data_IF_988638202360
#
_entry.id   IF_988638202360
#
_cell.length_a   1.000
_cell.length_b   1.000
_cell.length_c   1.000
_cell.angle_alpha   90.00
_cell.angle_beta   90.00
_cell.angle_gamma   90.00
#
_symmetry.space_group_name_H-M   'P 1'
#
loop_
_entity.id
_entity.type
_entity.pdbx_description
1 polymer ?
#
# COMPACT_ATOMS: atom_id res chain seq x y z
N UNK A 1 -5.38 32.08 7.89
CA UNK A 1 -4.44 32.63 9.07
C UNK A 1 -3.26 32.06 9.10
N UNK A 2 -2.30 32.98 9.21
CA UNK A 2 -0.73 32.60 9.25
C UNK A 2 -0.69 31.98 10.66
N UNK A 3 0.17 30.64 10.65
CA UNK A 3 0.51 30.10 11.47
C UNK A 3 1.94 30.62 12.85
N UNK A 4 2.08 30.38 13.81
CA UNK A 4 2.74 30.95 14.92
C UNK A 4 3.99 30.54 14.87
N UNK A 5 4.97 31.44 15.10
CA UNK A 5 6.22 30.55 14.63
C UNK A 5 6.93 29.91 16.02
N UNK A 6 7.96 28.97 15.94
CA UNK A 6 8.31 27.90 16.88
C UNK A 6 9.03 28.65 18.40
N UNK A 7 9.09 28.33 19.37
CA UNK A 7 9.41 28.50 20.49
C UNK A 7 10.63 27.91 20.55
N UNK A 8 11.78 28.94 21.34
CA UNK A 8 13.31 28.31 21.88
C UNK A 8 13.21 27.32 22.86
N UNK A 9 13.92 26.58 22.29
CA UNK A 9 14.53 25.47 23.44
C UNK A 9 14.95 25.90 24.94
N UNK A 10 14.44 25.83 25.95
CA UNK A 10 14.60 26.11 27.25
C UNK A 10 15.70 24.84 27.86
N UNK A 11 17.11 24.70 27.78
CA UNK A 11 17.80 23.95 28.07
C UNK A 11 17.62 23.86 29.40
N UNK A 12 17.04 23.02 30.14
CA UNK A 12 16.88 22.83 31.50
C UNK A 12 18.16 21.39 31.81
N UNK A 13 19.19 22.14 33.31
CA UNK A 13 19.64 21.67 33.28
C UNK A 13 19.67 20.28 33.99
N UNK A 14 19.87 18.55 33.49
CA UNK A 14 20.13 17.79 34.11
C UNK A 14 20.83 17.49 35.00
N UNK A 15 20.38 17.06 36.11
CA UNK A 15 20.63 16.75 37.70
C UNK A 15 21.46 15.41 37.48
N UNK A 16 23.24 15.13 38.00
CA UNK A 16 24.07 14.80 37.79
C UNK A 16 23.72 13.54 38.85
N UNK A 17 23.15 12.36 38.71
CA UNK A 17 23.33 10.95 39.76
C UNK A 17 24.58 10.49 40.24
N UNK A 18 24.78 10.79 41.87
CA UNK A 18 26.21 10.51 42.30
C UNK A 18 26.12 8.47 42.28
N UNK A 19 26.49 7.82 41.95
CA UNK A 19 27.47 6.51 42.02
C UNK A 19 27.87 6.33 42.89
N UNK A 20 26.94 5.84 44.04
CA UNK A 20 27.51 5.21 45.32
C UNK A 20 27.03 3.56 45.23
N UNK A 21 28.08 3.31 44.98
CA UNK A 21 28.39 1.48 45.37
C UNK A 21 28.07 0.51 45.48
N UNK A 22 27.18 0.05 45.34
CA UNK A 22 26.86 -1.42 46.39
C UNK A 22 27.36 -2.53 45.42
N UNK A 23 28.47 -3.09 46.56
CA UNK A 23 28.92 -4.32 46.75
C UNK A 23 28.00 -5.46 46.49
N UNK A 24 28.25 -6.16 46.26
CA UNK A 24 28.51 -8.03 45.69
C UNK A 24 28.07 -8.58 46.74
N UNK A 25 26.62 -8.99 47.08
CA UNK A 25 26.59 -9.77 48.30
C UNK A 25 25.59 -11.12 47.65
N UNK A 26 26.13 -12.09 46.52
CA UNK A 26 25.81 -13.62 46.63
C UNK A 26 24.81 -14.56 47.44
N UNK A 27 23.82 -14.37 47.70
CA UNK A 27 23.05 -15.56 48.16
C UNK A 27 22.24 -16.02 47.30
N UNK A 28 22.94 -16.72 46.92
CA UNK A 28 21.89 -18.49 46.13
C UNK A 28 20.96 -19.27 47.68
N UNK A 29 19.64 -19.51 46.85
CA UNK A 29 19.11 -20.41 47.64
C UNK A 29 17.75 -20.64 45.84
N UNK A 30 18.57 -21.84 45.82
CA UNK A 30 17.80 -22.59 44.52
C UNK A 30 16.49 -23.12 45.41
N UNK A 31 15.60 -23.11 44.95
CA UNK A 31 14.14 -24.00 44.29
C UNK A 31 13.47 -23.56 43.43
N UNK A 32 13.69 -24.08 42.45
CA UNK A 32 12.65 -24.85 41.30
C UNK A 32 11.35 -23.92 40.33
N UNK A 33 11.70 -23.47 39.38
CA UNK A 33 10.75 -23.29 38.55
C UNK A 33 9.19 -24.31 38.77
N UNK A 34 8.33 -23.06 38.49
CA UNK A 34 7.28 -23.26 37.68
C UNK A 34 7.14 -22.00 36.62
N UNK A 35 8.15 -22.18 35.59
CA UNK A 35 7.78 -21.87 33.93
C UNK A 35 6.55 -21.94 33.76
N UNK A 36 5.92 -20.58 34.05
CA UNK A 36 4.74 -19.59 33.57
C UNK A 36 4.66 -18.25 32.58
N UNK A 37 5.77 -18.71 31.61
CA UNK A 37 6.03 -17.08 31.41
C UNK A 37 5.59 -18.23 29.58
N UNK A 38 4.14 -18.80 29.51
CA UNK A 38 4.11 -19.10 28.08
C UNK A 38 2.54 -19.07 27.67
N UNK A 39 2.34 -17.98 28.82
CA UNK A 39 0.39 -17.54 28.32
C UNK A 39 0.12 -15.81 27.55
N UNK A 40 1.99 -15.62 27.17
CA UNK A 40 1.39 -14.89 26.31
C UNK A 40 0.79 -15.58 25.25
N UNK A 41 -0.06 -15.33 24.79
CA UNK A 41 -0.40 -16.16 23.72
C UNK A 41 0.50 -16.15 22.40
N UNK A 42 1.19 -17.32 22.09
CA UNK A 42 1.30 -17.13 20.44
C UNK A 42 0.39 -16.43 19.70
N UNK A 43 -0.07 -15.78 18.81
CA UNK A 43 -0.90 -15.17 17.91
C UNK A 43 -0.75 -16.24 17.20
N UNK A 44 -1.77 -16.83 17.03
CA UNK A 44 -1.90 -18.03 15.96
C UNK A 44 -1.56 -17.42 14.82
N UNK A 45 -0.79 -17.88 14.32
CA UNK A 45 -0.09 -17.56 12.46
C UNK A 45 -0.79 -17.43 11.22
N UNK A 46 -1.85 -18.04 11.66
CA UNK A 46 -3.10 -17.86 11.10
C UNK A 46 -3.85 -16.63 11.06
N UNK A 47 -3.48 -15.71 12.05
CA UNK A 47 -4.25 -14.27 12.46
C UNK A 47 -3.65 -13.06 11.79
N UNK A 48 -2.47 -13.48 11.21
CA UNK A 48 -1.53 -11.86 10.63
C UNK A 48 -2.28 -11.97 9.15
N UNK A 49 -2.83 -10.03 8.94
CA UNK A 49 -3.15 -10.03 7.67
C UNK A 49 -2.05 -9.70 7.24
N UNK A 50 -2.32 -9.90 5.80
CA UNK A 50 -1.16 -9.98 4.79
C UNK A 50 -1.96 -9.51 4.11
N UNK A 51 -0.87 -8.45 3.45
CA UNK A 51 -1.75 -7.61 1.94
C UNK A 51 -0.94 -8.07 0.47
N UNK A 52 -1.41 -8.27 0.06
CA UNK A 52 -0.86 -8.69 -1.83
C UNK A 52 -0.02 -7.58 -2.23
N UNK A 53 1.47 -7.62 -2.41
CA UNK A 53 2.03 -6.53 -2.83
C UNK A 53 1.73 -5.76 -4.47
N UNK A 54 0.76 -6.70 -4.68
CA UNK A 54 0.35 -5.94 -6.37
C UNK A 54 -0.83 -5.42 -5.96
N UNK A 55 -2.10 -5.79 -5.59
CA UNK A 55 -3.16 -5.21 -5.77
C UNK A 55 -3.62 -4.36 -3.85
N UNK A 56 -2.54 -4.52 -3.15
CA UNK A 56 -2.98 -3.65 -2.02
C UNK A 56 -4.14 -4.31 -1.26
N UNK A 57 -4.79 -5.21 -1.41
CA UNK A 57 -5.93 -6.03 -0.83
C UNK A 57 -5.34 -7.12 0.31
N UNK A 58 -5.63 -7.38 1.28
CA UNK A 58 -5.63 -8.20 2.22
C UNK A 58 -6.22 -9.74 1.77
N UNK A 59 -4.92 -10.54 1.98
CA UNK A 59 -4.99 -11.54 1.87
C UNK A 59 -6.10 -12.26 2.58
N UNK A 60 -6.97 -13.32 2.25
CA UNK A 60 -7.50 -14.25 3.17
C UNK A 60 -6.99 -15.65 3.17
N UNK A 61 -7.20 -16.14 4.27
CA UNK A 61 -6.34 -17.26 4.27
C UNK A 61 -7.28 -18.47 3.92
N UNK A 62 -6.58 -19.35 3.13
CA UNK A 62 -6.89 -20.53 2.30
C UNK A 62 -6.66 -21.78 2.74
N UNK A 63 -6.98 -23.02 2.75
CA UNK A 63 -6.46 -24.36 3.45
C UNK A 63 -5.21 -24.60 2.79
N UNK A 64 -5.04 -24.49 0.90
CA UNK A 64 -3.79 -24.60 0.28
C UNK A 64 -2.97 -23.88 0.74
N UNK A 65 -2.65 -22.54 1.56
CA UNK A 65 -1.75 -22.25 1.95
C UNK A 65 -1.29 -22.30 3.48
N UNK A 66 -1.83 -23.05 3.96
CA UNK A 66 -1.59 -23.96 5.12
C UNK A 66 0.06 -24.41 6.03
N UNK A 67 0.19 -24.63 4.50
CA UNK A 67 1.83 -25.39 4.58
C UNK A 67 2.75 -24.11 4.51
N UNK A 68 3.12 -22.86 3.84
CA UNK A 68 3.43 -22.44 3.02
C UNK A 68 2.93 -20.40 3.42
N UNK A 69 2.10 -19.75 4.50
CA UNK A 69 1.53 -19.00 4.73
C UNK A 69 2.71 -17.94 4.28
N UNK A 70 3.42 -18.01 5.64
CA UNK A 70 4.71 -17.16 5.46
C UNK A 70 5.29 -16.84 4.40
N UNK A 71 5.53 -17.62 3.36
CA UNK A 71 5.91 -17.27 1.49
C UNK A 71 5.05 -16.55 0.99
N UNK A 72 4.22 -16.23 1.72
CA UNK A 72 2.78 -15.70 0.64
C UNK A 72 2.85 -13.89 0.51
N UNK A 73 3.12 -13.55 -0.60
CA UNK A 73 3.47 -12.50 -0.85
C UNK A 73 1.93 -11.51 -1.87
N UNK A 74 1.23 -12.77 -3.14
CA UNK A 74 0.30 -12.89 -3.57
C UNK A 74 -0.54 -12.69 -3.64
N UNK A 75 -2.05 -12.22 -3.57
CA UNK A 75 -3.55 -12.97 -3.43
C UNK A 75 -4.12 -13.92 -4.83
N UNK A 76 -2.84 -13.48 -5.83
CA UNK A 76 -3.21 -14.65 -6.92
C UNK A 76 -2.33 -14.91 -7.96
N UNK A 77 -2.62 -15.82 -9.25
CA UNK A 77 -1.42 -16.05 -9.59
C UNK A 77 -1.32 -14.63 -10.59
N UNK A 78 -2.34 -14.29 -10.99
CA UNK A 78 -2.24 -12.58 -11.91
C UNK A 78 -1.77 -11.76 -11.05
N UNK A 79 -1.72 -11.26 -10.08
CA UNK A 79 -1.10 -10.55 -9.23
C UNK A 79 0.53 -10.75 -8.83
N UNK A 80 0.72 -12.27 -9.15
CA UNK A 80 2.06 -12.66 -9.42
C UNK A 80 2.67 -12.53 -10.58
N UNK A 81 2.31 -12.65 -11.47
CA UNK A 81 2.66 -12.61 -13.30
C UNK A 81 2.71 -10.61 -13.01
N UNK A 82 2.26 -10.16 -12.85
CA UNK A 82 1.70 -8.14 -12.84
C UNK A 82 1.90 -7.73 -11.52
N UNK A 83 3.49 -8.07 -11.73
CA UNK A 83 4.38 -6.82 -10.21
C UNK A 83 4.46 -5.79 -10.61
N UNK A 84 4.31 -5.02 -9.91
CA UNK A 84 4.78 -3.68 -10.43
C UNK A 84 6.05 -3.03 -10.31
N UNK A 85 6.25 -2.49 -11.69
CA UNK A 85 7.49 -2.22 -12.04
C UNK A 85 7.77 -0.28 -11.64
N UNK A 86 9.17 -0.09 -11.44
CA UNK A 86 9.41 1.55 -10.91
C UNK A 86 8.83 2.55 -11.80
N UNK A 87 8.45 2.20 -13.42
CA UNK A 87 8.32 3.00 -14.34
C UNK A 87 7.24 2.40 -15.09
N UNK A 88 5.95 2.14 -14.35
CA UNK A 88 4.72 1.29 -14.70
C UNK A 88 4.16 2.12 -14.10
N UNK A 89 2.48 2.79 -14.54
CA UNK A 89 1.11 3.33 -14.84
C UNK A 89 1.09 2.99 -13.00
N UNK A 90 1.11 2.06 -13.01
CA UNK A 90 0.63 1.82 -11.28
C UNK A 90 1.31 2.42 -10.37
N UNK A 91 2.33 3.00 -10.64
CA UNK A 91 3.27 3.84 -9.77
C UNK A 91 2.88 5.44 -10.25
N UNK A 92 2.77 5.52 -11.53
CA UNK A 92 1.93 7.35 -11.72
C UNK A 92 0.64 6.95 -10.80
N UNK A 93 -0.17 6.28 -10.89
CA UNK A 93 -1.53 6.39 -10.23
C UNK A 93 -1.10 7.03 -8.94
N UNK A 94 -0.04 6.15 -8.32
CA UNK A 94 0.49 6.31 -6.74
C UNK A 94 0.90 7.70 -6.38
N UNK A 95 1.76 8.27 -7.09
CA UNK A 95 2.27 9.40 -7.41
C UNK A 95 0.94 10.96 -7.68
N UNK A 96 0.38 10.26 -9.12
CA UNK A 96 -0.77 11.25 -8.93
C UNK A 96 -2.20 11.52 -8.31
N UNK A 97 -2.46 10.50 -7.37
CA UNK A 97 -3.46 10.59 -6.11
C UNK A 97 -2.93 11.43 -5.36
N UNK A 98 -1.63 11.32 -4.77
CA UNK A 98 -1.00 12.04 -3.41
C UNK A 98 -0.77 13.55 -4.59
N UNK A 99 -0.60 13.81 -5.22
CA UNK A 99 -0.81 15.03 -6.05
C UNK A 99 -1.85 15.92 -5.75
N UNK A 100 -2.69 15.08 -6.72
CA UNK A 100 -4.39 15.54 -6.85
C UNK A 100 -4.68 16.13 -4.89
N UNK A 101 -4.26 15.30 -4.13
CA UNK A 101 -5.13 15.54 -2.69
C UNK A 101 -4.09 16.91 -2.13
N UNK A 102 -2.41 16.69 -2.71
CA UNK A 102 -2.06 18.25 -2.39
C UNK A 102 -2.60 19.73 -2.72
N UNK A 103 -2.32 19.66 -3.61
CA UNK A 103 -3.35 20.61 -4.90
C UNK A 103 -4.41 21.23 -4.02
N UNK A 104 -5.60 19.82 -3.93
CA UNK A 104 -7.11 20.15 -3.13
C UNK A 104 -7.05 20.54 -1.50
N UNK A 105 -5.87 20.10 -0.82
CA UNK A 105 -5.47 20.45 0.51
C UNK A 105 -5.38 21.80 0.30
N UNK A 106 -4.54 22.32 -0.29
CA UNK A 106 -4.62 23.88 -0.69
C UNK A 106 -5.43 24.68 -0.64
N UNK A 107 -6.77 24.26 -1.49
CA UNK A 107 -7.82 25.11 -1.78
C UNK A 107 -9.13 24.25 -1.02
N UNK A 108 -9.52 23.44 -0.59
CA UNK A 108 -10.25 22.71 0.00
C UNK A 108 -10.13 22.68 1.53
N UNK A 109 -8.64 22.73 2.10
CA UNK A 109 -8.32 22.64 3.32
C UNK A 109 -8.55 21.03 3.53
N UNK A 110 -8.33 20.46 5.10
CA UNK A 110 -8.69 19.25 5.03
C UNK A 110 -9.46 18.47 4.98
N UNK A 111 -10.62 18.97 4.44
CA UNK A 111 -11.55 17.87 3.70
C UNK A 111 -11.68 17.67 2.44
N UNK A 112 -10.61 18.31 1.79
CA UNK A 112 -9.96 17.77 0.26
C UNK A 112 -10.04 16.27 0.16
N UNK A 113 -11.36 15.79 -1.14
CA UNK A 113 -11.08 14.54 -1.20
C UNK A 113 -10.68 14.61 -2.75
N UNK A 114 -10.03 13.01 -3.30
CA UNK A 114 -10.16 13.05 -4.35
C UNK A 114 -10.67 11.69 -4.98
N UNK A 115 -11.24 12.00 -5.96
CA UNK A 115 -12.01 10.31 -6.33
C UNK A 115 -10.93 9.17 -7.49
N UNK A 116 -10.93 8.31 -7.40
CA UNK A 116 -10.05 7.11 -8.17
C UNK A 116 -10.43 7.52 -10.00
N UNK A 117 -12.04 7.97 -9.99
CA UNK A 117 -12.26 7.98 -11.26
C UNK A 117 -11.39 9.56 -11.87
N UNK A 118 -11.70 10.63 -11.42
CA UNK A 118 -10.24 11.43 -11.59
C UNK A 118 -9.06 11.41 -11.80
N UNK A 119 -8.07 10.40 -10.44
CA UNK A 119 -7.27 10.31 -10.65
C UNK A 119 -6.73 9.29 -12.07
N UNK A 120 -7.60 8.50 -12.62
CA UNK A 120 -7.87 7.90 -13.87
C UNK A 120 -7.43 8.49 -14.86
N UNK A 121 -8.91 10.00 -15.17
CA UNK A 121 -8.58 10.97 -15.68
C UNK A 121 -7.21 11.73 -16.44
N UNK A 122 -6.56 11.67 -14.92
CA UNK A 122 -5.31 13.02 -15.10
C UNK A 122 -3.89 11.97 -15.12
N UNK A 123 -3.87 10.88 -14.78
CA UNK A 123 -3.31 9.88 -15.52
C UNK A 123 -2.79 9.71 -16.82
N UNK A 124 -4.50 9.21 -17.38
CA UNK A 124 -4.17 8.93 -18.68
C UNK A 124 -4.43 9.83 -19.99
N UNK A 125 -4.19 11.22 -19.57
CA UNK A 125 -3.78 12.80 -20.17
C UNK A 125 -2.48 12.45 -20.40
N UNK A 126 -1.58 11.83 -19.96
CA UNK A 126 -0.35 12.53 -19.98
C UNK A 126 0.26 11.31 -20.30
N UNK A 127 -0.67 9.96 -20.56
CA UNK A 127 -0.17 8.27 -20.91
C UNK A 127 0.25 8.45 -22.38
N UNK A 128 1.25 8.13 -22.65
CA UNK A 128 1.87 7.60 -23.54
C UNK A 128 2.20 6.30 -23.79
N UNK A 129 1.70 4.86 -24.65
CA UNK A 129 1.72 3.83 -24.99
C UNK A 129 3.41 3.83 -24.94
N UNK A 130 4.35 3.00 -24.33
CA UNK A 130 5.67 2.52 -25.07
C UNK A 130 5.95 1.70 -26.07
N UNK A 131 6.37 2.80 -26.84
CA UNK A 131 6.18 2.59 -28.60
C UNK A 131 7.46 2.01 -28.63
N UNK A 132 8.57 1.51 -27.59
CA UNK A 132 9.83 0.93 -27.96
C UNK A 132 9.77 -0.13 -28.13
N UNK A 133 8.33 -0.95 -27.95
CA UNK A 133 8.12 -2.85 -28.34
C UNK A 133 7.70 -2.68 -29.45
N UNK A 134 7.19 -1.19 -30.36
CA UNK A 134 6.73 -1.49 -31.22
C UNK A 134 7.55 -1.21 -32.58
N UNK A 135 8.64 -2.65 -32.19
CA UNK A 135 9.27 -3.24 -33.62
C UNK A 135 8.27 -4.04 -34.79
N UNK A 136 8.23 -3.23 -35.98
CA UNK A 136 7.05 -3.49 -36.88
C UNK A 136 7.18 -4.96 -37.05
N UNK A 137 6.81 -6.22 -36.63
CA UNK A 137 6.84 -7.46 -37.24
C UNK A 137 6.17 -6.73 -39.12
N UNK A 138 7.04 -7.01 -39.54
CA UNK A 138 6.40 -7.34 -41.64
C UNK A 138 5.60 -8.12 -41.44
N UNK A 139 3.68 -7.90 -41.37
CA UNK A 139 3.20 -9.33 -41.47
C UNK A 139 3.01 -10.38 -42.54
N UNK A 140 3.48 -11.31 -41.59
CA UNK A 140 3.85 -12.50 -42.71
C UNK A 140 2.42 -12.92 -42.50
N UNK A 141 2.10 -12.40 -44.16
CA UNK A 141 0.34 -13.45 -44.71
C UNK A 141 0.98 -14.57 -44.48
N UNK A 142 0.04 -15.44 -43.58
CA UNK A 142 -0.01 -16.76 -43.38
C UNK A 142 -1.08 -16.76 -44.55
N UNK A 143 -0.77 -17.91 -45.93
CA UNK A 143 -1.40 -18.66 -46.77
C UNK A 143 -2.63 -19.11 -46.56
N UNK A 144 -3.13 -19.41 -45.07
CA UNK A 144 -4.26 -20.16 -45.00
C UNK A 144 -5.78 -19.59 -44.15
N UNK A 145 -5.48 -18.12 -44.41
CA UNK A 145 -6.46 -17.16 -44.43
C UNK A 145 -7.64 -17.49 -43.03
N UNK A 146 -6.29 -17.63 -42.17
CA UNK A 146 -7.12 -17.54 -40.79
C UNK A 146 -6.38 -16.30 -39.93
N UNK A 147 -7.32 -15.43 -39.92
CA UNK A 147 -7.03 -14.13 -39.50
C UNK A 147 -6.59 -13.92 -37.67
N UNK A 148 -5.43 -14.85 -37.49
CA UNK A 148 -5.00 -14.90 -36.06
C UNK A 148 -4.76 -13.96 -35.82
N UNK A 149 -5.80 -13.05 -34.97
CA UNK A 149 -5.92 -12.18 -34.12
C UNK A 149 -4.79 -10.33 -34.43
N UNK A 150 -5.09 -9.90 -35.30
CA UNK A 150 -5.20 -8.15 -34.90
C UNK A 150 -4.68 -8.11 -33.75
N UNK A 151 -3.07 -8.01 -33.52
CA UNK A 151 -3.05 -7.43 -32.51
C UNK A 151 -3.45 -6.73 -31.95
N UNK A 152 -3.62 -6.28 -30.81
CA UNK A 152 -5.23 -5.57 -30.06
C UNK A 152 -4.00 -4.44 -29.90
N UNK A 153 -4.04 -2.75 -29.83
CA UNK A 153 -2.99 -2.08 -29.61
C UNK A 153 -3.13 -2.37 -28.02
N UNK A 154 -1.39 -2.34 -27.40
CA UNK A 154 -0.95 -2.03 -25.87
C UNK A 154 -1.20 -1.12 -25.07
N UNK A 155 -2.81 -0.88 -25.16
CA UNK A 155 -3.68 0.32 -25.07
C UNK A 155 -4.14 -0.72 -23.39
N UNK A 156 -4.43 0.41 -22.46
CA UNK A 156 -5.10 0.02 -21.14
C UNK A 156 -6.63 -0.69 -21.33
N UNK A 157 -7.46 -1.00 -21.24
CA UNK A 157 -8.66 -1.12 -20.79
C UNK A 157 -8.95 0.07 -19.70
N UNK A 158 -9.82 1.36 -19.91
CA UNK A 158 -9.91 1.94 -18.86
C UNK A 158 -10.27 1.40 -17.26
N UNK A 159 -8.86 1.67 -16.52
CA UNK A 159 -8.22 0.48 -15.80
C UNK A 159 -8.79 1.03 -14.27
N UNK A 160 -9.85 2.09 -14.10
CA UNK A 160 -10.39 2.34 -12.66
C UNK A 160 -9.72 1.24 -11.38
N UNK A 161 -9.79 -0.14 -11.84
CA UNK A 161 -9.30 -1.28 -10.85
C UNK A 161 -7.72 -0.97 -10.60
N UNK A 162 -7.05 -0.22 -11.42
CA UNK A 162 -5.64 -0.09 -10.92
C UNK A 162 -5.51 0.97 -10.50
N UNK A 163 -6.32 2.47 -10.96
CA UNK A 163 -6.47 3.06 -9.56
C UNK A 163 -6.71 2.76 -8.02
N UNK A 164 -7.72 1.80 -7.72
CA UNK A 164 -8.63 1.22 -6.77
C UNK A 164 -7.22 0.37 -6.37
N UNK A 165 -6.05 -0.04 -6.75
CA UNK A 165 -5.14 -0.62 -6.41
C UNK A 165 -4.13 -0.22 -5.24
N UNK A 166 -3.69 0.82 -6.97
CA UNK A 166 -2.97 2.20 -6.20
C UNK A 166 -3.37 2.69 -4.72
N UNK A 167 -4.19 3.12 -4.82
CA UNK A 167 -5.53 3.64 -3.62
C UNK A 167 -4.97 2.51 -2.49
N UNK A 168 -5.27 1.11 -2.30
CA UNK A 168 -4.84 0.37 -1.54
C UNK A 168 -3.56 0.37 -1.03
N UNK A 169 -3.03 0.07 -1.48
CA UNK A 169 -1.37 0.35 -1.29
C UNK A 169 -0.65 1.62 -0.56
N UNK A 170 -1.38 2.59 -1.05
CA UNK A 170 -0.82 3.88 -1.01
C UNK A 170 -1.82 4.10 1.08
N UNK A 171 -3.58 3.09 1.08
CA UNK A 171 -4.25 3.05 2.47
C UNK A 171 -3.25 2.11 3.67
N UNK A 172 -2.49 1.24 2.76
CA UNK A 172 -1.57 -0.01 3.51
C UNK A 172 -0.67 0.91 3.84
N UNK A 173 -0.22 1.67 3.48
CA UNK A 173 1.56 2.92 3.82
C UNK A 173 0.52 3.78 4.56
N UNK A 174 -0.24 3.90 4.95
CA UNK A 174 -0.94 4.83 5.71
C UNK A 174 -0.73 6.08 5.25
N UNK A 175 -0.61 6.72 3.97
CA UNK A 175 -0.83 7.75 3.33
C UNK A 175 -2.32 8.02 2.81
N UNK A 176 -2.98 7.44 3.14
CA UNK A 176 -4.57 7.88 2.83
C UNK A 176 -5.15 7.42 3.31
N UNK A 177 -6.53 7.66 3.27
CA UNK A 177 -7.86 6.78 4.15
C UNK A 177 -8.81 6.76 2.73
N UNK A 178 -9.30 5.87 2.62
CA UNK A 178 -10.59 5.72 1.94
C UNK A 178 -11.90 5.78 2.74
N UNK A 179 -12.45 6.98 1.90
CA UNK A 179 -13.75 7.21 2.03
C UNK A 179 -15.34 7.06 1.83
N UNK A 180 -16.15 6.68 2.28
CA UNK A 180 -17.29 6.17 1.20
C UNK A 180 -18.74 7.59 1.99
N UNK A 181 -19.46 8.59 1.36
CA UNK A 181 -20.32 9.15 2.07
C UNK A 181 -19.62 9.76 3.56
N UNK A 182 -18.39 10.25 3.36
CA UNK A 182 -17.58 10.73 4.53
C UNK A 182 -17.35 9.68 5.42
N UNK A 183 -17.03 8.46 5.94
CA UNK A 183 -16.80 7.24 6.32
C UNK A 183 -15.83 6.34 6.00
N UNK A 184 -15.20 6.17 6.90
CA UNK A 184 -14.01 5.53 6.60
C UNK A 184 -14.07 4.10 6.62
N UNK A 185 -13.71 3.27 5.21
CA UNK A 185 -14.16 2.16 5.06
C UNK A 185 -12.81 1.21 4.55
N UNK A 186 -12.70 0.33 4.61
CA UNK A 186 -11.88 -0.63 4.22
C UNK A 186 -11.33 -0.62 2.52
N UNK A 187 -10.82 -0.38 2.23
CA UNK A 187 -10.49 -0.76 0.84
C UNK A 187 -10.59 -1.84 -0.15
N UNK A 188 -10.05 -2.76 0.61
CA UNK A 188 -10.07 -4.15 0.34
C UNK A 188 -11.83 -4.25 -0.30
N UNK A 189 -12.48 -3.72 0.03
CA UNK A 189 -14.35 -4.15 0.48
C UNK A 189 -14.82 -3.16 -0.16
N UNK A 190 -14.60 -1.53 -0.22
CA UNK A 190 -15.08 -0.81 -0.90
C UNK A 190 -15.97 -0.77 -2.14
N UNK A 191 -17.31 -1.18 -2.85
CA UNK A 191 -17.21 -0.97 -4.55
C UNK A 191 -18.05 0.42 -4.62
N UNK A 192 -18.11 0.96 -5.61
CA UNK A 192 -18.75 2.07 -6.56
C UNK A 192 -17.95 3.29 -6.24
N UNK A 193 -18.26 4.24 -5.87
CA UNK A 193 -17.28 5.40 -5.54
C UNK A 193 -16.67 5.37 -4.39
N UNK A 194 -15.06 5.79 -4.59
CA UNK A 194 -14.08 5.64 -3.66
C UNK A 194 -13.97 7.33 -3.69
N UNK A 195 -13.99 7.99 -2.33
CA UNK A 195 -13.34 9.28 -2.04
C UNK A 195 -11.80 8.52 -1.19
N UNK A 196 -10.76 9.43 -1.71
CA UNK A 196 -9.35 9.53 -1.21
C UNK A 196 -9.05 10.31 -0.54
N UNK A 197 -8.61 10.39 1.06
CA UNK A 197 -8.20 11.60 1.51
C UNK A 197 -6.85 11.71 2.82
N UNK A 198 -6.14 12.59 3.16
CA UNK A 198 -4.86 12.44 3.50
C UNK A 198 -5.77 11.77 5.19
N UNK A 199 -5.07 10.98 6.05
CA UNK A 199 -5.41 11.00 7.29
C UNK A 199 -5.53 12.58 8.13
N UNK A 200 -6.64 12.38 8.73
CA UNK A 200 -6.82 13.66 9.83
C UNK A 200 -6.04 13.65 10.97
#
# INVERSE_FOLDING_TARGET
MPCPPPRPWILVPIPVLSLHKFTWAWASTSVLTTHRQHHLRAMNPLTAIKICATCGRKISWRKKWEKNWDAITYCSNSCRKHKIKPNSIDVSFESKIISLLEERRCTQGQGAAVTCEEAEEEVMKDWKPDIRHSVEQPALISPDGVDKGTQEPLNPPRTRERCRQAARRLAERGEIVVTQGGKVVDPSFAKGLMELRFPS
#
